data_IF_373597980034
#
_entry.id   IF_373597980034
#
_cell.length_a   1.000
_cell.length_b   1.000
_cell.length_c   1.000
_cell.angle_alpha   90.00
_cell.angle_beta   90.00
_cell.angle_gamma   90.00
#
_symmetry.space_group_name_H-M   'P 1'
#
loop_
_entity.id
_entity.type
_entity.pdbx_description
1 polymer ?
#
# COMPACT_ATOMS: atom_id res chain seq x y z
N UNK A 1 -23.86 64.30 -71.16
CA UNK A 1 -24.75 64.04 -69.45
C UNK A 1 -25.60 62.86 -69.46
N UNK A 2 -25.73 61.72 -68.60
CA UNK A 2 -26.49 60.25 -68.33
C UNK A 2 -25.38 59.03 -69.17
N UNK A 3 -24.99 58.36 -68.84
CA UNK A 3 -25.10 57.73 -67.54
C UNK A 3 -26.26 56.66 -67.65
N UNK A 4 -26.21 55.59 -68.10
CA UNK A 4 -26.50 53.81 -67.25
C UNK A 4 -25.70 52.79 -67.50
N UNK A 5 -25.58 52.20 -66.28
CA UNK A 5 -24.35 51.23 -66.29
C UNK A 5 -25.32 49.90 -66.59
N UNK A 6 -24.33 48.64 -66.82
CA UNK A 6 -25.24 47.36 -66.78
C UNK A 6 -24.50 47.02 -65.20
N UNK A 7 -25.60 46.15 -64.58
CA UNK A 7 -25.54 45.04 -63.38
C UNK A 7 -23.95 44.38 -63.79
N UNK A 8 -23.59 43.81 -63.12
CA UNK A 8 -22.73 42.67 -62.62
C UNK A 8 -23.08 42.32 -61.10
N UNK A 9 -23.87 41.42 -60.70
CA UNK A 9 -23.50 41.20 -59.40
C UNK A 9 -23.26 40.00 -58.91
N UNK A 10 -22.24 40.76 -58.19
CA UNK A 10 -20.39 39.70 -57.93
C UNK A 10 -21.35 39.44 -56.17
N UNK A 11 -21.50 37.81 -56.22
CA UNK A 11 -22.06 37.79 -55.50
C UNK A 11 -20.62 36.75 -55.04
N UNK A 12 -19.93 37.50 -53.96
CA UNK A 12 -18.79 36.82 -53.06
C UNK A 12 -18.79 36.07 -52.21
N UNK A 13 -19.12 34.90 -52.46
CA UNK A 13 -19.17 33.78 -51.46
C UNK A 13 -17.70 33.74 -50.83
N UNK A 14 -17.76 34.80 -49.70
CA UNK A 14 -16.88 34.58 -48.52
C UNK A 14 -16.70 32.81 -47.65
N UNK A 15 -16.26 31.89 -48.25
CA UNK A 15 -15.84 30.67 -47.71
C UNK A 15 -14.91 31.63 -46.40
N UNK A 16 -15.21 31.83 -45.61
CA UNK A 16 -14.72 31.88 -44.06
C UNK A 16 -14.55 30.05 -44.01
N UNK A 17 -12.75 29.75 -44.32
CA UNK A 17 -12.76 28.19 -43.65
C UNK A 17 -12.47 29.25 -42.37
N UNK A 18 -13.33 28.89 -41.60
CA UNK A 18 -12.92 28.96 -40.06
C UNK A 18 -12.43 27.19 -40.05
N UNK A 19 -10.84 27.56 -40.30
CA UNK A 19 -10.12 26.25 -39.28
C UNK A 19 -9.77 26.27 -38.56
N UNK A 20 -10.73 25.63 -37.49
CA UNK A 20 -11.12 25.13 -36.21
C UNK A 20 -9.26 24.56 -36.32
N UNK A 21 -8.84 25.29 -36.21
CA UNK A 21 -7.42 24.98 -35.46
C UNK A 21 -7.45 24.64 -33.97
N UNK A 22 -8.30 23.28 -33.49
CA UNK A 22 -8.17 22.95 -32.30
C UNK A 22 -6.70 22.60 -32.45
N UNK A 23 -5.84 23.60 -31.77
CA UNK A 23 -4.74 23.41 -30.66
C UNK A 23 -5.78 23.28 -29.42
N UNK A 24 -6.43 22.36 -29.28
CA UNK A 24 -6.66 21.58 -28.06
C UNK A 24 -5.40 20.54 -27.84
N UNK A 25 -4.07 21.36 -27.40
CA UNK A 25 -3.31 20.89 -26.74
C UNK A 25 -4.06 20.10 -25.93
N UNK A 26 -4.10 18.34 -26.33
CA UNK A 26 -4.28 17.56 -25.10
C UNK A 26 -3.35 17.89 -24.13
N UNK A 27 -3.98 18.26 -23.20
CA UNK A 27 -2.94 18.05 -22.40
C UNK A 27 -2.81 16.57 -21.45
N UNK A 28 -1.85 16.54 -22.01
CA UNK A 28 -1.02 15.20 -21.54
C UNK A 28 -1.18 15.35 -19.93
N UNK A 29 -2.07 14.33 -19.82
CA UNK A 29 -2.08 14.23 -18.01
C UNK A 29 -0.91 13.50 -18.26
N UNK A 30 0.23 14.01 -17.39
CA UNK A 30 1.28 13.42 -17.32
C UNK A 30 1.19 11.58 -16.91
N UNK A 31 1.67 10.96 -17.50
CA UNK A 31 1.69 9.84 -17.53
C UNK A 31 1.97 9.53 -16.43
N UNK A 32 1.50 9.11 -15.34
CA UNK A 32 1.43 8.62 -13.71
C UNK A 32 3.03 8.20 -13.71
N UNK A 33 3.95 8.86 -12.72
CA UNK A 33 5.14 8.58 -12.69
C UNK A 33 5.30 6.73 -12.36
N UNK A 34 4.54 6.31 -11.64
CA UNK A 34 4.23 4.91 -10.96
C UNK A 34 3.19 4.48 -11.27
N UNK A 35 2.93 2.99 -11.81
CA UNK A 35 2.02 2.03 -11.88
C UNK A 35 1.41 1.81 -11.10
N UNK A 36 2.14 1.40 -10.18
CA UNK A 36 0.96 1.06 -8.73
C UNK A 36 0.91 2.80 -8.06
N UNK A 37 -0.36 3.11 -7.39
CA UNK A 37 -0.64 3.92 -6.58
C UNK A 37 -0.66 3.90 -5.27
N UNK A 38 -1.29 3.10 -4.81
CA UNK A 38 -1.25 2.82 -3.64
C UNK A 38 -1.80 1.16 -3.31
N UNK A 39 -1.30 0.63 -1.70
CA UNK A 39 -1.77 -0.39 -1.56
C UNK A 39 -1.65 -0.61 -0.19
N UNK A 40 -2.36 -1.19 0.66
CA UNK A 40 -2.69 -2.02 1.89
C UNK A 40 -2.84 -3.43 2.03
N UNK A 41 -1.64 -3.52 2.85
CA UNK A 41 -0.97 -5.01 3.38
C UNK A 41 -2.37 -5.42 4.85
N UNK A 42 -2.85 -6.25 4.74
CA UNK A 42 -3.83 -6.79 5.69
C UNK A 42 -3.66 -8.00 6.48
N UNK A 43 -3.85 -7.76 7.77
CA UNK A 43 -3.50 -9.01 8.76
C UNK A 43 -5.29 -9.41 9.59
N UNK A 44 -5.63 -10.14 9.07
CA UNK A 44 -7.25 -10.40 9.96
C UNK A 44 -6.66 -10.76 11.32
N UNK A 45 -8.01 -11.22 11.90
CA UNK A 45 -8.26 -11.90 13.40
C UNK A 45 -7.06 -13.62 13.56
N UNK A 46 -7.89 -14.07 12.14
CA UNK A 46 -6.68 -15.50 11.97
C UNK A 46 -6.09 -15.38 11.43
N UNK A 47 -4.53 -14.41 11.60
CA UNK A 47 -3.43 -14.54 10.84
C UNK A 47 -3.42 -14.53 8.95
N UNK A 48 -4.84 -14.35 8.42
CA UNK A 48 -5.17 -14.43 7.70
C UNK A 48 -4.80 -13.09 6.73
N UNK A 49 -3.70 -13.18 5.64
CA UNK A 49 -3.21 -11.92 4.93
C UNK A 49 -3.12 -11.61 3.39
N UNK A 50 -3.49 -10.14 3.07
CA UNK A 50 -4.22 -10.13 1.90
C UNK A 50 -3.92 -8.87 1.54
N UNK A 51 -3.55 -8.15 0.64
CA UNK A 51 -2.91 -6.96 -0.18
C UNK A 51 -4.37 -6.52 -1.15
N UNK A 52 -4.79 -5.49 -0.72
CA UNK A 52 -5.24 -4.25 -1.66
C UNK A 52 -4.61 -3.56 -2.38
N UNK A 53 -4.66 -3.55 -3.75
CA UNK A 53 -3.58 -2.20 -4.56
C UNK A 53 -4.50 -1.55 -5.68
N UNK A 54 -4.54 -0.13 -6.06
CA UNK A 54 -4.92 0.55 -6.69
C UNK A 54 -3.47 0.78 -8.07
N UNK A 55 -3.92 0.58 -9.09
CA UNK A 55 -2.96 0.90 -10.07
C UNK A 55 -3.75 1.80 -11.20
N UNK A 56 -2.62 2.78 -12.27
CA UNK A 56 -3.07 3.52 -13.18
C UNK A 56 -4.08 2.62 -13.81
N UNK A 57 -4.62 3.37 -15.01
CA UNK A 57 -6.20 2.90 -16.02
C UNK A 57 -4.40 2.54 -17.01
N UNK A 58 -4.58 1.24 -17.70
CA UNK A 58 -4.29 1.14 -18.92
C UNK A 58 -2.92 -0.03 -18.19
N UNK A 59 -3.06 -0.77 -17.13
CA UNK A 59 -2.19 -1.61 -16.61
C UNK A 59 -2.53 -2.66 -16.24
N UNK A 60 -2.21 -3.75 -17.25
CA UNK A 60 -2.12 -4.96 -16.74
C UNK A 60 -1.24 -5.77 -15.60
N UNK A 61 -1.78 -6.42 -14.96
CA UNK A 61 -1.73 -6.97 -13.39
C UNK A 61 -1.52 -8.35 -13.62
N UNK A 62 -0.37 -9.47 -13.36
CA UNK A 62 -0.25 -10.32 -13.19
C UNK A 62 0.93 -10.81 -11.91
N UNK A 63 -0.29 -11.91 -11.06
CA UNK A 63 0.78 -12.47 -10.04
C UNK A 63 0.88 -13.63 -10.19
N UNK A 64 2.64 -13.93 -9.66
CA UNK A 64 3.52 -15.10 -9.72
C UNK A 64 3.51 -15.38 -8.69
N UNK A 65 4.22 -16.65 -8.28
CA UNK A 65 5.08 -17.43 -7.11
C UNK A 65 6.42 -17.87 -7.44
N UNK A 66 7.15 -17.50 -6.72
CA UNK A 66 8.40 -17.51 -7.18
C UNK A 66 9.13 -18.94 -6.51
N UNK A 67 10.07 -19.51 -6.51
CA UNK A 67 11.03 -20.87 -6.04
C UNK A 67 11.09 -20.78 -4.89
N UNK A 68 11.07 -19.58 -4.28
CA UNK A 68 11.38 -19.25 -2.49
C UNK A 68 10.29 -18.80 -2.28
N UNK A 69 8.70 -19.31 -2.97
CA UNK A 69 7.71 -18.79 -2.40
C UNK A 69 6.94 -17.67 -2.08
N UNK A 70 7.95 -16.41 -2.37
CA UNK A 70 8.13 -14.82 -2.51
C UNK A 70 6.82 -14.98 -3.64
N UNK A 71 6.23 -13.53 -3.45
CA UNK A 71 4.96 -13.30 -4.28
C UNK A 71 5.17 -12.22 -5.16
N UNK A 72 4.84 -11.98 -6.34
CA UNK A 72 5.63 -10.63 -7.04
C UNK A 72 4.26 -10.56 -8.20
N UNK A 73 3.76 -9.13 -8.13
CA UNK A 73 2.87 -8.65 -8.53
C UNK A 73 3.98 -7.58 -9.80
N UNK A 74 3.33 -8.37 -10.80
CA UNK A 74 4.07 -7.42 -12.33
C UNK A 74 2.89 -6.58 -12.84
N UNK A 75 2.92 -5.29 -12.92
CA UNK A 75 2.76 -4.41 -13.50
C UNK A 75 3.25 -4.01 -14.73
N UNK A 76 2.36 -3.84 -15.99
CA UNK A 76 2.60 -3.45 -16.82
C UNK A 76 1.95 -3.02 -18.03
N UNK A 77 2.57 -1.54 -18.76
CA UNK A 77 1.26 -0.48 -19.62
C UNK A 77 0.53 -1.62 -20.63
N UNK A 78 -0.54 -1.37 -21.26
CA UNK A 78 -1.12 -2.03 -21.87
C UNK A 78 -2.14 -0.81 -22.99
N UNK A 79 -2.62 -1.02 -23.63
CA UNK A 79 -3.23 -0.24 -24.82
C UNK A 79 -4.65 -0.14 -24.44
N UNK A 80 -5.18 -1.44 -23.80
CA UNK A 80 -6.88 -1.22 -23.73
C UNK A 80 -7.12 -0.64 -22.34
N UNK A 81 -8.01 -0.07 -21.51
CA UNK A 81 -8.26 0.17 -20.54
C UNK A 81 -8.43 -1.10 -19.25
N UNK A 82 -7.78 -0.85 -18.19
CA UNK A 82 -8.16 -2.10 -17.55
C UNK A 82 -8.55 -2.15 -16.05
N UNK A 83 -9.07 -3.00 -15.07
CA UNK A 83 -9.24 -2.28 -13.88
C UNK A 83 -8.17 -1.97 -12.85
N UNK A 84 -8.66 -1.14 -12.29
CA UNK A 84 -7.70 -0.19 -11.40
C UNK A 84 -7.40 -0.45 -10.09
N UNK A 85 -8.61 -1.56 -9.69
CA UNK A 85 -8.80 -2.13 -8.01
C UNK A 85 -8.41 -3.15 -8.31
N UNK A 86 -7.56 -4.17 -7.63
CA UNK A 86 -7.03 -5.20 -7.35
C UNK A 86 -6.83 -5.87 -5.75
N UNK A 87 -7.02 -6.77 -5.60
CA UNK A 87 -6.57 -7.91 -4.37
C UNK A 87 -6.57 -9.07 -4.20
N UNK A 88 -5.26 -9.63 -3.64
CA UNK A 88 -4.66 -10.95 -3.40
C UNK A 88 -4.58 -11.33 -2.39
N UNK A 89 -4.95 -12.71 -1.91
CA UNK A 89 -4.61 -13.41 -0.74
C UNK A 89 -3.52 -14.12 -0.42
N UNK A 90 -3.07 -13.72 0.26
CA UNK A 90 -1.89 -14.39 0.81
C UNK A 90 -1.75 -15.25 2.22
N UNK A 91 -0.79 -16.74 1.83
CA UNK A 91 -0.31 -17.78 3.21
C UNK A 91 0.59 -16.81 3.82
N UNK A 92 1.13 -17.33 4.73
CA UNK A 92 2.29 -17.30 5.24
C UNK A 92 3.15 -18.74 5.25
N UNK A 93 4.08 -18.53 4.92
CA UNK A 93 4.86 -19.89 4.82
C UNK A 93 6.26 -19.75 5.66
N UNK A 94 6.56 -20.64 6.20
CA UNK A 94 7.84 -20.89 7.30
C UNK A 94 8.01 -19.42 7.98
N UNK A 95 6.89 -18.96 8.70
CA UNK A 95 6.56 -17.64 9.30
C UNK A 95 7.13 -16.26 8.67
N UNK A 96 7.23 -16.50 7.27
CA UNK A 96 7.59 -15.29 6.37
C UNK A 96 6.79 -15.34 5.53
N UNK A 97 6.20 -13.73 4.86
CA UNK A 97 5.71 -13.20 3.56
C UNK A 97 6.15 -12.60 2.79
N UNK A 98 6.62 -12.65 1.77
CA UNK A 98 7.22 -11.95 0.65
C UNK A 98 6.42 -11.18 -0.77
N UNK A 99 5.90 -10.27 -0.70
CA UNK A 99 5.32 -9.26 -1.91
C UNK A 99 6.40 -8.69 -2.24
N UNK A 100 6.53 -8.45 -4.00
CA UNK A 100 7.52 -7.27 -4.75
C UNK A 100 5.74 -7.04 -5.92
N UNK A 101 6.10 -5.71 -5.62
CA UNK A 101 5.38 -4.99 -6.83
C UNK A 101 6.93 -4.82 -7.89
N UNK A 102 6.73 -4.95 -8.89
CA UNK A 102 7.84 -4.96 -10.24
C UNK A 102 6.62 -3.84 -11.40
N UNK A 103 7.50 -3.06 -11.54
CA UNK A 103 7.05 -2.22 -12.67
C UNK A 103 8.16 -2.67 -14.02
N UNK A 104 7.34 -3.67 -14.48
CA UNK A 104 8.17 -4.03 -16.00
C UNK A 104 8.63 -3.00 -16.46
N UNK A 105 8.13 -1.77 -17.19
CA UNK A 105 8.60 -1.15 -18.03
C UNK A 105 9.26 0.11 -17.45
N UNK A 106 9.32 0.12 -16.26
CA UNK A 106 10.03 1.21 -15.29
C UNK A 106 11.51 0.52 -14.45
N UNK A 107 11.45 -0.77 -14.14
CA UNK A 107 12.46 -1.37 -13.47
C UNK A 107 12.61 -0.98 -11.86
N UNK A 108 11.44 -0.56 -11.65
CA UNK A 108 11.11 -0.27 -10.15
C UNK A 108 10.52 -1.30 -9.36
N UNK A 109 11.13 -1.43 -7.80
CA UNK A 109 10.42 -2.53 -7.50
C UNK A 109 10.03 -2.51 -5.93
N UNK A 110 8.72 -2.17 -5.90
CA UNK A 110 8.74 -2.01 -3.82
C UNK A 110 8.66 -3.47 -3.42
N UNK A 111 8.68 -3.87 -2.25
CA UNK A 111 8.67 -4.88 -1.82
C UNK A 111 8.22 -4.90 -0.05
N UNK A 112 7.66 -5.59 0.14
CA UNK A 112 6.98 -5.68 1.71
C UNK A 112 7.61 -7.43 2.15
N UNK A 113 8.10 -7.30 3.14
CA UNK A 113 8.53 -8.44 4.18
C UNK A 113 7.78 -8.34 5.23
N UNK A 114 6.83 -9.72 5.65
CA UNK A 114 6.66 -9.88 6.75
C UNK A 114 7.15 -11.11 7.80
N UNK A 115 7.40 -10.91 8.97
CA UNK A 115 7.96 -11.97 9.47
C UNK A 115 7.13 -12.48 10.83
N UNK A 116 5.63 -13.31 10.70
CA UNK A 116 5.24 -13.56 11.79
C UNK A 116 4.41 -14.96 11.72
N UNK A 117 4.00 -15.18 13.26
CA UNK A 117 3.48 -16.37 13.92
C UNK A 117 2.64 -17.05 12.76
N UNK A 118 2.68 -18.12 12.15
CA UNK A 118 1.61 -19.39 11.14
C UNK A 118 0.71 -19.53 12.05
N UNK A 119 -0.24 -18.57 12.72
CA UNK A 119 -1.45 -19.02 13.61
C UNK A 119 -2.42 -19.96 12.64
N UNK A 120 -2.90 -20.10 12.01
CA UNK A 120 -3.49 -20.20 10.96
C UNK A 120 -4.53 -21.79 11.66
N UNK A 121 -2.99 -22.55 12.23
CA UNK A 121 -3.32 -23.51 12.51
C UNK A 121 -3.41 -24.24 14.14
N UNK A 122 -2.98 -22.62 14.71
CA UNK A 122 -2.87 -22.55 16.30
C UNK A 122 -4.39 -21.95 16.66
N UNK A 123 -5.64 -22.61 16.69
CA UNK A 123 -6.79 -21.83 17.34
C UNK A 123 -7.13 -20.40 16.26
N UNK A 124 -6.63 -19.42 15.32
CA UNK A 124 -6.97 -18.42 15.16
C UNK A 124 -6.52 -17.27 15.79
N UNK A 125 -6.47 -17.11 17.46
CA UNK A 125 -6.57 -16.49 18.24
C UNK A 125 -4.87 -15.87 19.05
N UNK A 126 -4.35 -14.88 18.20
CA UNK A 126 -3.60 -13.91 19.13
C UNK A 126 -3.70 -13.58 20.82
N UNK A 127 -2.87 -13.47 21.29
CA UNK A 127 -2.92 -13.15 22.85
C UNK A 127 -3.07 -11.70 22.80
N UNK A 128 -2.48 -10.81 22.29
CA UNK A 128 -2.81 -9.18 22.31
C UNK A 128 -3.00 -8.23 20.78
N UNK A 129 -2.58 -9.03 19.87
CA UNK A 129 -2.78 -8.02 18.61
C UNK A 129 -3.69 -8.82 17.87
N UNK A 130 -4.92 -8.58 17.34
CA UNK A 130 -6.23 -9.19 17.09
C UNK A 130 -5.77 -9.00 14.88
N UNK A 131 -5.59 -7.91 14.61
CA UNK A 131 -5.78 -7.33 13.47
C UNK A 131 -4.47 -5.89 13.17
N UNK A 132 -4.53 -6.08 11.86
CA UNK A 132 -3.95 -4.39 11.29
C UNK A 132 -4.03 -4.22 10.14
N UNK A 133 -3.85 -3.27 9.66
CA UNK A 133 -3.44 -2.85 8.22
C UNK A 133 -2.19 -2.09 7.90
N UNK A 134 -1.51 -1.50 6.96
CA UNK A 134 -1.04 -0.50 6.56
C UNK A 134 -1.21 0.08 4.90
N UNK A 135 -1.64 0.95 5.35
CA UNK A 135 -2.08 1.65 4.00
C UNK A 135 -0.55 2.71 3.58
N UNK A 136 0.08 1.86 2.33
CA UNK A 136 0.96 3.48 1.41
C UNK A 136 0.52 4.29 0.66
N UNK A 137 0.03 5.41 0.93
CA UNK A 137 -0.80 6.28 0.42
C UNK A 137 -0.04 6.66 -1.13
N UNK A 138 0.68 6.33 -1.50
CA UNK A 138 1.58 7.21 -2.83
C UNK A 138 2.52 8.19 -2.60
N UNK A 139 1.98 9.49 -1.47
CA UNK A 139 3.21 10.09 -1.47
C UNK A 139 4.11 10.31 -0.01
N UNK A 140 4.51 8.60 0.07
CA UNK A 140 5.59 8.88 1.33
C UNK A 140 5.37 8.50 2.35
N UNK A 141 3.95 8.98 2.56
CA UNK A 141 2.97 8.46 3.58
C UNK A 141 2.56 7.37 4.10
N UNK A 142 2.60 6.65 5.17
CA UNK A 142 1.91 4.84 5.78
C UNK A 142 0.75 5.41 6.59
N UNK A 143 -0.06 4.66 6.62
CA UNK A 143 -1.06 5.11 7.43
C UNK A 143 -1.25 3.14 8.19
N UNK A 144 -0.81 3.55 9.37
CA UNK A 144 -0.89 2.48 10.50
C UNK A 144 -2.49 2.08 10.78
N UNK A 145 -3.46 1.38 10.76
CA UNK A 145 -4.53 0.64 11.70
C UNK A 145 -4.48 -0.58 12.32
N UNK A 146 -4.65 -0.23 13.84
CA UNK A 146 -4.77 -1.68 14.06
C UNK A 146 -5.82 -2.61 15.44
N UNK A 147 -6.23 -3.19 15.09
CA UNK A 147 -7.21 -3.65 16.66
C UNK A 147 -6.66 -4.87 17.40
N UNK A 148 -6.35 -3.96 18.92
CA UNK A 148 -6.00 -5.43 20.05
C UNK A 148 -7.03 -5.83 20.63
N UNK A 149 -6.86 -6.79 21.29
CA UNK A 149 -8.00 -7.56 21.93
C UNK A 149 -8.66 -6.83 23.21
N UNK A 150 -9.13 -7.78 24.01
CA UNK A 150 -10.04 -7.37 25.66
C UNK A 150 -8.35 -7.22 26.16
N UNK A 151 -8.65 -6.38 27.00
CA UNK A 151 -7.67 -6.29 28.08
C UNK A 151 -6.24 -5.80 27.68
N UNK A 152 -5.78 -5.39 26.40
CA UNK A 152 -4.27 -5.01 25.92
C UNK A 152 -4.06 -3.59 26.33
N UNK A 153 -3.27 -3.30 27.30
CA UNK A 153 -2.13 -2.16 27.14
C UNK A 153 -1.51 -1.65 26.06
N UNK A 154 -1.61 -0.19 25.22
CA UNK A 154 -0.99 -0.25 24.15
C UNK A 154 -0.13 1.00 24.10
N UNK A 155 1.05 1.05 24.37
CA UNK A 155 1.95 1.82 23.86
C UNK A 155 2.97 2.17 22.42
N UNK A 156 2.73 3.32 22.18
CA UNK A 156 3.44 3.69 20.75
C UNK A 156 4.87 4.70 20.82
N UNK A 157 5.68 4.02 20.27
CA UNK A 157 7.04 4.35 20.53
C UNK A 157 8.00 4.43 18.98
N UNK A 158 8.64 5.45 18.81
CA UNK A 158 9.68 5.26 17.38
C UNK A 158 11.29 4.50 18.42
N UNK A 159 11.86 4.03 18.03
CA UNK A 159 12.78 3.43 18.43
C UNK A 159 14.26 3.76 17.60
N UNK A 160 14.50 5.03 18.36
CA UNK A 160 15.33 5.93 16.90
C UNK A 160 17.17 5.00 16.90
N UNK A 161 16.95 3.84 17.84
CA UNK A 161 18.73 3.21 17.40
C UNK A 161 19.06 2.16 16.70
N UNK A 162 17.27 1.81 16.27
CA UNK A 162 16.87 0.42 15.46
C UNK A 162 16.21 0.97 14.18
N UNK A 163 15.67 2.10 14.07
CA UNK A 163 15.05 2.93 13.16
C UNK A 163 13.73 2.68 13.12
N UNK A 164 12.95 2.49 13.96
CA UNK A 164 11.73 1.15 14.18
C UNK A 164 10.57 2.08 14.68
N UNK A 165 9.38 2.14 14.21
CA UNK A 165 8.52 2.03 14.83
C UNK A 165 7.61 0.39 15.71
N UNK A 166 8.09 0.86 17.14
CA UNK A 166 7.15 0.00 17.78
C UNK A 166 5.65 0.31 18.84
N UNK A 167 5.16 -1.04 18.58
CA UNK A 167 3.93 -1.11 19.34
C UNK A 167 3.98 -2.16 20.35
N UNK A 168 4.10 -1.51 21.53
CA UNK A 168 4.27 -2.26 22.55
C UNK A 168 2.84 -2.86 22.98
N UNK A 169 2.68 -4.11 23.48
CA UNK A 169 1.26 -5.00 23.79
C UNK A 169 1.88 -5.54 25.47
N UNK A 170 0.62 -5.26 26.32
CA UNK A 170 1.06 -5.94 27.55
C UNK A 170 -0.26 -6.42 27.93
N UNK A 171 -0.65 -6.98 29.41
CA UNK A 171 -1.99 -7.24 29.41
C UNK A 171 -2.46 -6.03 30.84
N UNK A 172 -3.47 -5.81 30.50
CA UNK A 172 -3.97 -4.72 31.10
C UNK A 172 -5.34 -3.70 31.42
N UNK A 173 -5.99 -3.64 32.41
CA UNK A 173 -7.36 -3.55 31.88
C UNK A 173 -7.63 -1.87 31.15
N UNK A 174 -8.12 -2.69 29.86
CA UNK A 174 -8.61 -0.67 28.92
C UNK A 174 -9.51 -1.39 28.26
N UNK A 175 -10.19 -0.17 27.94
CA UNK A 175 -11.31 -0.40 26.82
C UNK A 175 -11.43 0.43 25.37
N UNK A 176 -10.13 0.55 24.97
CA UNK A 176 -9.82 1.26 23.73
C UNK A 176 -9.16 0.32 22.64
N UNK A 177 -9.66 -0.45 22.03
CA UNK A 177 -9.37 -1.85 21.11
C UNK A 177 -8.49 -1.73 19.99
N UNK A 178 -8.88 -0.15 19.51
CA UNK A 178 -9.02 0.44 17.88
C UNK A 178 -8.06 1.44 18.07
N UNK A 179 -6.88 1.56 17.27
CA UNK A 179 -5.72 2.62 16.98
C UNK A 179 -5.59 2.92 15.47
N UNK A 180 -4.96 3.66 15.16
CA UNK A 180 -4.56 4.65 14.26
C UNK A 180 -3.78 5.67 13.99
N UNK A 181 -2.82 5.23 13.34
CA UNK A 181 -1.48 6.12 13.18
C UNK A 181 -0.66 6.37 12.16
N UNK A 182 -0.76 7.46 11.45
CA UNK A 182 0.30 7.98 10.34
C UNK A 182 2.15 8.01 10.35
N UNK A 183 2.78 7.21 9.82
CA UNK A 183 3.83 6.57 9.71
C UNK A 183 4.58 7.49 8.62
N UNK A 184 5.74 7.83 8.66
CA UNK A 184 6.96 8.49 7.79
C UNK A 184 8.21 7.87 7.81
N UNK A 185 8.40 7.71 6.22
CA UNK A 185 9.47 6.88 6.05
C UNK A 185 10.94 8.14 6.79
N UNK A 186 11.91 7.56 7.79
CA UNK A 186 12.95 8.11 8.40
C UNK A 186 13.86 8.41 7.44
N UNK A 187 15.29 8.51 7.52
CA UNK A 187 16.43 8.77 6.91
C UNK A 187 16.53 7.26 5.73
N UNK A 188 16.03 6.18 6.65
CA UNK A 188 15.86 4.90 6.39
C UNK A 188 15.47 4.62 4.93
N UNK A 189 15.96 4.19 4.30
CA UNK A 189 14.95 3.70 2.71
C UNK A 189 13.93 2.69 2.94
N UNK A 190 14.01 2.07 4.07
CA UNK A 190 12.45 1.35 4.55
C UNK A 190 12.20 1.55 5.61
N UNK A 191 10.36 1.28 5.64
CA UNK A 191 9.48 1.71 7.06
C UNK A 191 9.55 0.50 7.70
N UNK A 192 10.22 0.16 9.45
CA UNK A 192 10.33 -1.00 10.21
C UNK A 192 9.10 -0.41 10.78
N UNK A 193 8.20 -1.79 11.00
CA UNK A 193 7.08 -1.67 12.21
C UNK A 193 7.50 -2.82 12.81
N UNK A 194 7.28 -2.89 14.26
CA UNK A 194 7.49 -3.79 15.28
C UNK A 194 6.32 -4.15 16.38
N UNK A 195 5.59 -5.45 16.31
CA UNK A 195 4.64 -5.29 17.18
C UNK A 195 5.70 -5.80 18.61
N UNK A 196 5.60 -5.26 19.51
CA UNK A 196 6.52 -6.02 20.43
C UNK A 196 5.20 -6.34 21.91
N UNK A 197 5.44 -7.76 22.08
CA UNK A 197 4.10 -8.22 22.75
C UNK A 197 4.90 -8.65 24.65
N UNK A 198 4.81 -8.42 25.46
CA UNK A 198 5.03 -8.35 26.76
C UNK A 198 4.38 -8.92 27.65
N UNK A 199 4.99 -10.45 27.55
CA UNK A 199 4.00 -11.36 28.19
C UNK A 199 4.33 -12.08 29.83
N UNK A 200 3.33 -12.02 30.88
CA UNK A 200 3.94 -12.46 31.76
C UNK A 200 3.58 -14.15 31.99
N UNK A 201 4.48 -14.58 32.70
CA UNK A 201 4.69 -16.35 32.65
C UNK A 201 4.30 -16.33 34.25
N UNK A 202 3.07 -16.91 34.69
CA UNK A 202 3.34 -17.32 36.01
C UNK A 202 3.29 -18.90 35.79
N UNK A 203 4.58 -18.97 36.40
CA UNK A 203 5.41 -20.60 37.14
C UNK A 203 4.76 -20.96 38.02
N UNK A 204 3.75 -21.96 37.99
CA UNK A 204 3.21 -22.65 39.73
C UNK A 204 4.10 -22.71 40.71
N UNK A 205 4.46 -21.26 41.33
CA UNK A 205 4.80 -21.61 42.93
C UNK A 205 6.47 -20.74 42.35
N UNK A 206 6.69 -19.52 41.60
CA UNK A 206 7.86 -18.71 41.94
C UNK A 206 7.77 -18.00 40.99
N UNK A 207 8.53 -16.74 41.64
CA UNK A 207 8.76 -15.40 40.41
C UNK A 207 7.82 -15.17 38.97
N UNK A 208 7.60 -14.34 38.92
CA UNK A 208 7.30 -13.33 37.81
C UNK A 208 8.05 -13.43 36.49
N UNK A 209 8.12 -14.22 35.62
CA UNK A 209 9.31 -14.08 34.41
C UNK A 209 8.33 -13.17 33.33
N UNK A 210 9.03 -12.59 32.80
CA UNK A 210 8.70 -11.17 31.69
C UNK A 210 9.39 -12.51 30.30
N UNK A 211 8.61 -12.72 29.55
CA UNK A 211 8.91 -12.42 28.26
C UNK A 211 8.42 -11.85 26.96
N UNK A 212 9.42 -11.57 26.33
CA UNK A 212 9.27 -10.12 24.85
C UNK A 212 9.36 -11.08 23.72
N UNK A 213 8.00 -11.04 23.21
CA UNK A 213 8.35 -11.47 21.75
C UNK A 213 8.18 -10.48 21.30
N UNK A 214 8.53 -10.47 19.31
CA UNK A 214 8.82 -9.12 18.38
C UNK A 214 8.31 -9.64 17.32
N UNK A 215 6.28 -9.71 17.08
CA UNK A 215 5.75 -10.52 16.15
C UNK A 215 4.34 -9.82 16.11
N UNK A 216 4.05 -9.46 14.58
CA UNK A 216 4.73 -9.82 13.54
C UNK A 216 5.71 -8.51 13.38
N UNK A 217 6.81 -9.27 12.74
CA UNK A 217 7.69 -7.40 12.22
C UNK A 217 7.06 -7.57 10.85
N UNK A 218 7.12 -5.96 10.23
CA UNK A 218 7.10 -5.39 8.83
C UNK A 218 7.96 -4.40 8.62
N UNK A 219 8.39 -5.01 7.31
CA UNK A 219 9.91 -4.05 6.63
C UNK A 219 9.08 -3.60 4.93
N UNK A 220 8.71 -3.00 4.74
CA UNK A 220 8.45 -2.03 3.98
C UNK A 220 9.25 -1.14 3.00
N UNK A 221 9.86 -1.56 2.11
CA UNK A 221 10.77 -1.17 0.98
C UNK A 221 10.09 -0.65 -0.21
N UNK A 222 9.66 0.71 -0.44
CA UNK A 222 9.16 1.18 -1.07
C UNK A 222 10.07 2.27 -1.98
N UNK A 223 10.17 2.62 -3.31
CA UNK A 223 11.26 3.38 -4.03
C UNK A 223 11.07 4.71 -4.19
N UNK A 224 9.60 5.29 -3.41
CA UNK A 224 8.79 6.17 -3.20
C UNK A 224 9.89 7.53 -3.19
N UNK A 225 10.35 8.20 -3.64
CA UNK A 225 10.96 9.03 -4.04
C UNK A 225 11.50 9.97 -2.80
N UNK A 226 12.95 10.25 -3.19
CA UNK A 226 13.71 11.50 -2.79
C UNK A 226 13.12 12.78 -3.71
#
# INVERSE_FOLDING_TARGET
MKKITPYFLALSLSFLFASCSSNETEVVEGTPENLLQSYTLKRDATGAYSIDFNTTNNTDVTTVTNADNSKEIILAEVAQKTATKHSNDFSIENDQLKIGFLEANRGRTTKIYVEDDNITFAKGVTEFLNSYSITANGDGTYQLNFTVNDNVITDFVYNENIETYEVHLSNGETQQKIFSRQLEKNSSKTLNINFVNHKQLLNKGESIESLVTTRPIIILDDPTIL
#
